data_IF_813027578290
#
_entry.id   IF_813027578290
#
_cell.length_a   1.000
_cell.length_b   1.000
_cell.length_c   1.000
_cell.angle_alpha   90.00
_cell.angle_beta   90.00
_cell.angle_gamma   90.00
#
_symmetry.space_group_name_H-M   'P 1'
#
loop_
_entity.id
_entity.type
_entity.pdbx_description
1 polymer ?
#
# COMPACT_ATOMS: atom_id res chain seq x y z
N UNK A 1 13.20 -9.57 51.99
CA UNK A 1 13.06 -8.49 50.17
C UNK A 1 14.49 -8.31 50.14
N UNK A 2 14.33 -8.80 48.98
CA UNK A 2 15.54 -8.45 48.32
C UNK A 2 15.59 -6.86 47.51
N UNK A 3 17.19 -6.79 47.75
CA UNK A 3 17.08 -5.45 47.41
C UNK A 3 16.86 -5.22 45.87
N UNK A 4 16.40 -4.16 45.33
CA UNK A 4 16.13 -3.78 44.48
C UNK A 4 17.64 -3.37 43.56
N UNK A 5 18.54 -3.86 42.68
CA UNK A 5 19.77 -3.53 42.40
C UNK A 5 18.96 -2.53 40.89
N UNK A 6 19.56 -1.15 41.43
CA UNK A 6 19.58 -0.13 39.94
C UNK A 6 19.43 -1.30 38.78
N UNK A 7 18.71 -0.76 37.73
CA UNK A 7 18.66 -0.61 36.24
C UNK A 7 19.73 0.15 36.18
N UNK A 8 20.72 0.29 35.84
CA UNK A 8 21.95 1.35 35.14
C UNK A 8 21.09 1.48 33.71
N UNK A 9 20.44 2.46 33.74
CA UNK A 9 20.00 3.07 32.53
C UNK A 9 21.19 3.10 31.69
N UNK A 10 21.23 1.92 31.03
CA UNK A 10 22.53 2.47 29.68
C UNK A 10 22.14 3.16 28.81
N UNK A 11 22.14 4.36 29.36
CA UNK A 11 21.96 5.33 28.44
C UNK A 11 23.03 5.17 26.61
N UNK A 12 23.01 4.32 26.54
CA UNK A 12 23.68 3.80 24.54
C UNK A 12 22.28 5.01 23.98
N UNK A 13 22.84 6.17 24.66
CA UNK A 13 23.15 7.17 23.69
C UNK A 13 24.26 6.55 21.97
N UNK A 14 24.06 4.81 21.53
CA UNK A 14 23.85 4.95 20.15
C UNK A 14 22.65 5.51 19.61
N UNK A 15 23.47 6.71 19.13
CA UNK A 15 22.92 7.22 18.26
C UNK A 15 22.40 6.49 16.98
N UNK A 16 21.10 6.36 16.39
CA UNK A 16 20.64 5.42 15.68
C UNK A 16 20.98 6.75 14.45
N UNK A 17 21.87 6.50 13.79
CA UNK A 17 22.65 6.91 12.84
C UNK A 17 21.47 5.91 11.62
N UNK A 18 20.77 6.43 11.59
CA UNK A 18 19.25 6.08 10.59
C UNK A 18 19.81 6.97 9.49
N UNK A 19 20.99 6.41 9.20
CA UNK A 19 21.82 6.87 7.74
C UNK A 19 20.08 7.28 7.15
N UNK A 20 20.02 8.28 7.28
CA UNK A 20 18.23 8.53 7.11
C UNK A 20 18.14 9.17 5.27
N UNK A 21 19.60 9.34 4.67
CA UNK A 21 19.69 9.19 3.13
C UNK A 21 19.47 7.60 2.26
N UNK A 22 17.67 7.10 2.75
CA UNK A 22 17.34 7.09 1.71
C UNK A 22 16.90 8.62 0.86
N UNK A 23 17.54 8.25 -0.20
CA UNK A 23 18.04 9.83 -0.91
C UNK A 23 17.10 10.58 -1.51
N UNK A 24 16.78 11.31 -0.48
CA UNK A 24 15.30 11.95 -0.58
C UNK A 24 15.29 12.75 -1.73
N UNK A 25 16.53 13.37 -2.08
CA UNK A 25 17.10 14.04 -3.35
C UNK A 25 16.76 13.16 -4.14
N UNK A 26 17.21 11.92 -4.38
CA UNK A 26 16.79 10.57 -5.36
C UNK A 26 15.46 10.83 -5.67
N UNK A 27 14.67 10.38 -4.07
CA UNK A 27 13.46 10.24 -4.64
C UNK A 27 12.45 11.56 -5.12
N UNK A 28 12.71 12.75 -4.35
CA UNK A 28 12.16 14.01 -5.26
C UNK A 28 12.44 14.42 -6.51
N UNK A 29 13.87 14.20 -6.87
CA UNK A 29 14.32 14.15 -8.34
C UNK A 29 13.28 12.95 -9.43
N UNK A 30 12.96 12.05 -8.70
CA UNK A 30 11.96 10.70 -9.32
C UNK A 30 10.83 11.62 -9.80
N UNK A 31 10.42 12.02 -8.88
CA UNK A 31 8.74 12.68 -8.41
C UNK A 31 8.70 13.92 -9.94
N UNK A 32 10.18 14.73 -8.91
CA UNK A 32 9.90 15.62 -10.43
C UNK A 32 10.07 14.98 -11.84
N UNK A 33 10.93 14.39 -12.20
CA UNK A 33 10.82 13.67 -13.21
C UNK A 33 9.62 13.07 -13.90
N UNK A 34 8.98 12.21 -12.82
CA UNK A 34 7.92 11.60 -13.61
C UNK A 34 6.71 12.83 -13.88
N UNK A 35 6.63 14.06 -13.27
CA UNK A 35 5.84 14.67 -13.09
C UNK A 35 6.21 15.76 -14.32
N UNK A 36 7.00 16.30 -14.50
CA UNK A 36 7.28 16.96 -15.47
C UNK A 36 7.53 16.69 -17.01
N UNK A 37 8.06 15.46 -16.88
CA UNK A 37 8.62 15.21 -18.30
C UNK A 37 7.29 14.94 -19.01
N UNK A 38 6.41 14.14 -18.92
CA UNK A 38 5.09 14.10 -19.67
C UNK A 38 4.24 15.46 -19.34
N UNK A 39 4.68 16.44 -19.46
CA UNK A 39 4.01 18.17 -19.97
C UNK A 39 4.72 18.49 -21.26
N UNK A 40 5.65 18.26 -21.20
CA UNK A 40 6.08 18.53 -23.20
C UNK A 40 5.29 18.38 -23.45
N UNK A 41 5.36 17.20 -24.11
CA UNK A 41 4.51 16.86 -25.70
C UNK A 41 3.16 17.54 -25.17
N UNK A 42 2.51 17.57 -24.14
CA UNK A 42 1.38 18.94 -23.55
C UNK A 42 1.61 20.49 -24.54
N UNK A 43 2.37 21.05 -24.32
CA UNK A 43 2.64 22.05 -24.62
C UNK A 43 2.98 21.86 -26.06
N UNK A 44 3.36 20.88 -26.75
CA UNK A 44 3.77 20.81 -28.04
C UNK A 44 2.30 20.51 -28.69
N UNK A 45 1.49 19.72 -28.40
CA UNK A 45 -0.01 19.55 -29.12
C UNK A 45 -1.14 21.21 -29.07
N UNK A 46 -0.30 21.86 -27.19
CA UNK A 46 -1.24 22.73 -27.19
C UNK A 46 -0.53 24.02 -28.59
N UNK A 47 0.51 24.02 -29.02
CA UNK A 47 1.35 24.81 -29.89
C UNK A 47 0.39 24.45 -31.47
N UNK A 48 0.03 22.54 -31.49
CA UNK A 48 -0.50 22.59 -33.03
C UNK A 48 -1.83 22.68 -32.99
N UNK A 49 -2.50 22.67 -31.44
CA UNK A 49 -3.95 23.05 -31.16
C UNK A 49 -4.24 24.65 -32.18
N UNK A 50 -3.31 25.34 -31.31
CA UNK A 50 -3.41 26.90 -31.89
C UNK A 50 -2.78 27.20 -33.38
N UNK A 51 -1.89 26.45 -33.92
CA UNK A 51 -1.90 26.71 -35.29
C UNK A 51 -2.92 25.81 -36.46
N UNK A 52 -3.56 24.98 -35.67
CA UNK A 52 -4.89 23.89 -36.22
C UNK A 52 -6.21 24.85 -36.85
N UNK A 53 -6.13 25.32 -35.16
CA UNK A 53 -7.29 26.94 -35.37
C UNK A 53 -7.08 28.33 -35.27
N UNK A 54 -5.81 28.29 -35.95
CA UNK A 54 -5.45 29.98 -36.17
C UNK A 54 -6.30 30.99 -37.04
N UNK A 55 -6.74 30.18 -37.90
CA UNK A 55 -7.54 30.70 -39.04
C UNK A 55 -9.30 30.77 -38.36
N UNK A 56 -9.86 29.98 -37.27
CA UNK A 56 -11.16 29.91 -36.80
C UNK A 56 -11.21 30.02 -35.54
N UNK A 57 -11.27 31.04 -35.06
CA UNK A 57 -11.12 31.01 -33.13
C UNK A 57 -12.18 30.67 -33.15
N UNK A 58 -13.66 30.59 -33.64
CA UNK A 58 -14.99 30.26 -32.51
C UNK A 58 -14.83 28.82 -32.70
N UNK A 59 -14.30 28.09 -34.17
CA UNK A 59 -14.36 26.91 -33.67
C UNK A 59 -13.49 26.13 -33.00
N UNK A 60 -12.00 26.75 -32.69
CA UNK A 60 -11.35 26.54 -31.48
C UNK A 60 -12.28 26.25 -30.42
N UNK A 61 -12.59 27.65 -30.02
CA UNK A 61 -13.09 27.86 -28.86
C UNK A 61 -14.41 26.73 -28.45
N UNK A 62 -15.48 26.26 -29.58
CA UNK A 62 -16.11 24.77 -29.45
C UNK A 62 -15.69 24.10 -29.29
N UNK A 63 -14.08 23.54 -29.70
CA UNK A 63 -13.13 22.09 -29.43
C UNK A 63 -12.47 22.42 -28.02
N UNK A 64 -12.34 23.77 -27.44
CA UNK A 64 -11.65 23.61 -26.34
C UNK A 64 -11.92 22.72 -25.61
N UNK A 65 -12.75 22.68 -24.46
CA UNK A 65 -13.13 21.62 -23.47
C UNK A 65 -12.40 20.16 -24.06
N UNK A 66 -13.36 19.77 -25.22
CA UNK A 66 -12.56 18.56 -25.52
C UNK A 66 -11.15 18.14 -25.91
N UNK A 67 -10.43 19.33 -26.17
CA UNK A 67 -8.97 18.87 -26.69
C UNK A 67 -8.75 19.05 -24.97
N UNK A 68 -8.97 20.04 -23.46
CA UNK A 68 -8.22 20.14 -22.93
C UNK A 68 -8.33 18.35 -21.35
N UNK A 69 -9.54 17.82 -21.73
CA UNK A 69 -9.75 16.82 -21.46
C UNK A 69 -8.94 15.59 -22.28
N UNK A 70 -8.58 15.87 -23.58
CA UNK A 70 -7.64 15.07 -24.00
C UNK A 70 -6.29 14.81 -23.58
N UNK A 71 -5.95 16.74 -23.50
CA UNK A 71 -4.81 16.52 -22.80
C UNK A 71 -4.36 16.44 -21.27
N UNK A 72 -5.57 16.40 -20.46
CA UNK A 72 -4.94 16.02 -19.28
C UNK A 72 -5.80 14.23 -19.10
N UNK A 73 -6.30 13.82 -19.86
CA UNK A 73 -5.86 11.91 -19.89
C UNK A 73 -5.12 11.75 -20.80
N UNK A 74 -3.87 12.61 -21.14
CA UNK A 74 -2.81 12.25 -21.96
C UNK A 74 -2.05 12.35 -21.03
N UNK A 75 -2.00 13.59 -20.32
CA UNK A 75 -0.80 13.95 -19.12
C UNK A 75 -0.84 12.81 -18.03
N UNK A 76 -1.98 12.06 -17.47
CA UNK A 76 -2.17 11.12 -16.60
C UNK A 76 -1.56 9.21 -17.86
N UNK A 77 -1.79 9.51 -18.85
CA UNK A 77 -1.09 8.48 -19.47
C UNK A 77 0.02 8.47 -19.42
N UNK A 78 0.65 9.21 -19.89
CA UNK A 78 2.60 9.60 -19.50
C UNK A 78 3.23 9.56 -18.28
N UNK A 79 2.46 10.05 -17.21
CA UNK A 79 2.56 10.04 -15.55
C UNK A 79 2.90 8.39 -15.33
N UNK A 80 1.49 7.81 -15.50
CA UNK A 80 1.60 6.38 -15.38
C UNK A 80 2.18 5.36 -16.49
N UNK A 81 2.80 5.29 -17.45
CA UNK A 81 3.77 4.83 -17.95
C UNK A 81 4.79 5.19 -17.83
N UNK A 82 5.37 6.49 -17.49
CA UNK A 82 6.72 6.63 -16.76
C UNK A 82 6.83 5.89 -15.29
N UNK A 83 6.28 6.27 -14.52
CA UNK A 83 6.27 5.62 -13.18
C UNK A 83 6.34 4.10 -13.73
N UNK A 84 5.34 3.35 -15.12
CA UNK A 84 5.74 1.78 -15.06
C UNK A 84 7.38 1.63 -15.43
N UNK A 85 7.70 2.18 -16.07
CA UNK A 85 9.18 2.19 -16.98
C UNK A 85 9.81 2.24 -15.51
N UNK A 86 9.57 3.26 -14.45
CA UNK A 86 10.89 3.21 -13.36
C UNK A 86 10.71 2.11 -12.39
N UNK A 87 9.71 1.30 -12.17
CA UNK A 87 9.04 0.12 -11.74
C UNK A 87 9.63 -1.27 -12.56
N UNK A 88 9.49 -0.80 -13.78
CA UNK A 88 10.03 -1.88 -14.59
C UNK A 88 11.95 -1.84 -14.34
N UNK A 89 12.37 -0.72 -14.38
CA UNK A 89 14.31 -0.46 -14.15
C UNK A 89 14.04 -1.44 -12.60
N UNK A 90 13.68 -0.67 -11.20
CA UNK A 90 13.70 -0.93 -9.85
C UNK A 90 13.33 -2.56 -10.24
N UNK A 91 12.51 -3.35 -11.02
CA UNK A 91 12.18 -4.97 -10.58
C UNK A 91 13.39 -5.92 -11.22
N UNK A 92 14.28 -4.77 -12.44
CA UNK A 92 14.97 -5.27 -12.78
C UNK A 92 16.43 -5.46 -11.98
N UNK A 93 16.55 -4.45 -11.63
CA UNK A 93 17.60 -4.46 -10.16
C UNK A 93 17.28 -5.32 -8.86
N UNK A 94 16.18 -5.16 -8.27
CA UNK A 94 15.81 -5.64 -7.70
C UNK A 94 14.21 -6.58 -8.09
N UNK A 95 13.95 -7.86 -7.57
CA UNK A 95 12.56 -8.16 -8.15
C UNK A 95 11.63 -8.13 -6.72
N UNK A 96 10.76 -7.79 -6.85
CA UNK A 96 10.05 -7.95 -5.88
C UNK A 96 9.25 -9.54 -5.06
N UNK A 97 9.70 -9.25 -4.18
CA UNK A 97 9.61 -10.79 -3.31
C UNK A 97 8.51 -10.56 -2.12
N UNK A 98 7.70 -11.44 -1.82
CA UNK A 98 6.89 -11.97 -0.43
C UNK A 98 7.31 -12.36 0.46
N UNK A 99 7.47 -11.95 1.70
CA UNK A 99 8.04 -12.82 3.05
C UNK A 99 7.40 -12.44 4.20
N UNK A 100 8.16 -12.95 5.69
CA UNK A 100 7.56 -12.50 6.69
C UNK A 100 8.82 -12.71 7.43
N UNK A 101 8.66 -11.19 8.50
CA UNK A 101 10.05 -11.24 9.18
C UNK A 101 11.14 -11.06 8.30
N UNK A 102 11.02 -10.63 6.93
CA UNK A 102 12.03 -10.41 6.14
C UNK A 102 13.13 -9.10 7.02
N UNK A 103 14.16 -9.19 7.21
CA UNK A 103 15.40 -8.07 7.93
C UNK A 103 15.17 -7.04 7.25
N UNK A 104 14.44 -5.68 7.47
CA UNK A 104 14.68 -4.33 7.41
C UNK A 104 15.75 -3.63 7.55
N UNK A 105 17.06 -4.07 6.78
CA UNK A 105 17.88 -3.64 6.66
C UNK A 105 18.11 -2.32 5.67
N UNK A 106 18.20 -1.25 5.48
CA UNK A 106 18.25 -0.37 4.97
C UNK A 106 19.39 0.20 3.90
N UNK A 107 20.28 -0.67 4.01
CA UNK A 107 21.55 -0.73 3.22
C UNK A 107 21.24 -1.89 2.20
N UNK A 108 20.04 -2.99 2.60
CA UNK A 108 20.05 -3.67 1.61
C UNK A 108 18.77 -3.25 0.20
N UNK A 109 19.45 -3.84 -0.62
CA UNK A 109 18.84 -3.51 -2.16
C UNK A 109 17.21 -3.80 -2.14
N UNK A 110 17.12 -4.77 -1.20
CA UNK A 110 15.60 -5.43 -1.26
C UNK A 110 14.90 -4.22 -1.15
N UNK A 111 15.51 -3.28 0.58
CA UNK A 111 14.56 -2.83 1.29
C UNK A 111 14.67 -1.48 0.67
N UNK A 112 15.79 -1.11 -0.28
CA UNK A 112 15.53 0.16 -0.84
C UNK A 112 14.81 0.16 -2.56
N UNK A 113 14.61 -0.86 -2.98
CA UNK A 113 14.27 -1.12 -4.24
C UNK A 113 12.47 -1.39 -3.48
N UNK A 114 12.14 -1.34 -2.76
CA UNK A 114 10.95 -1.64 -1.86
C UNK A 114 10.20 -0.11 -1.73
N UNK A 115 11.25 0.64 -0.86
CA UNK A 115 10.57 1.84 -0.66
C UNK A 115 10.52 2.56 -1.75
N UNK A 116 11.56 2.86 -3.02
CA UNK A 116 11.76 3.44 -4.32
C UNK A 116 10.42 2.64 -5.10
N UNK A 117 9.60 1.54 -4.80
CA UNK A 117 8.71 1.34 -5.73
C UNK A 117 7.26 1.68 -4.91
N UNK A 118 7.47 2.10 -3.54
CA UNK A 118 6.42 2.29 -2.85
C UNK A 118 6.08 3.87 -2.53
N UNK A 119 6.93 4.76 -3.17
CA UNK A 119 7.69 5.90 -3.32
C UNK A 119 6.76 6.59 -4.51
N UNK A 120 7.53 6.19 -5.88
CA UNK A 120 7.16 6.55 -7.78
C UNK A 120 5.46 6.14 -7.47
N UNK A 121 4.68 5.30 -7.20
CA UNK A 121 3.09 5.00 -7.09
C UNK A 121 2.58 6.26 -6.80
N UNK A 122 2.83 7.28 -5.27
CA UNK A 122 2.53 7.80 -5.18
C UNK A 122 1.94 9.60 -5.95
N UNK A 123 2.55 9.46 -6.57
CA UNK A 123 2.20 10.58 -7.34
C UNK A 123 1.18 10.19 -8.42
N UNK A 124 1.28 9.38 -9.01
CA UNK A 124 -0.16 8.90 -10.12
C UNK A 124 -0.90 8.22 -9.38
N UNK A 125 -1.10 8.17 -8.15
CA UNK A 125 -2.28 7.32 -7.07
C UNK A 125 -2.66 8.41 -6.74
N UNK A 126 -2.28 9.85 -6.55
CA UNK A 126 -2.68 11.41 -6.05
C UNK A 126 -3.37 11.74 -6.88
N UNK A 127 -2.51 11.43 -7.94
CA UNK A 127 -3.17 12.53 -9.70
C UNK A 127 -4.54 11.96 -10.12
N UNK A 128 -4.95 10.32 -10.04
CA UNK A 128 -5.71 10.09 -10.33
C UNK A 128 -6.80 10.55 -9.54
N UNK A 129 -6.79 9.83 -8.33
CA UNK A 129 -7.98 9.94 -6.96
C UNK A 129 -8.50 11.43 -7.09
N UNK A 130 -7.36 12.55 -7.26
CA UNK A 130 -7.75 13.91 -7.65
C UNK A 130 -8.05 14.70 -8.70
N UNK A 131 -8.31 13.89 -9.60
CA UNK A 131 -8.31 13.91 -10.95
C UNK A 131 -10.32 13.93 -11.01
N UNK A 132 -11.06 14.47 -12.16
CA UNK A 132 -12.33 14.14 -12.32
C UNK A 132 -12.40 12.47 -13.05
N UNK A 133 -10.84 11.89 -12.90
CA UNK A 133 -11.27 10.21 -13.79
C UNK A 133 -10.66 9.82 -12.52
N UNK A 134 -11.48 9.38 -11.15
CA UNK A 134 -11.19 8.45 -10.08
C UNK A 134 -11.04 6.49 -11.07
N UNK A 135 -12.14 6.60 -11.29
CA UNK A 135 -12.04 5.28 -12.33
C UNK A 135 -10.74 4.75 -13.01
N UNK A 136 -9.97 5.12 -13.21
CA UNK A 136 -8.97 5.15 -13.63
C UNK A 136 -7.72 4.54 -12.95
N UNK A 137 -7.95 4.45 -11.47
CA UNK A 137 -7.01 3.98 -10.30
C UNK A 137 -6.89 2.06 -10.73
N UNK A 138 -7.84 1.39 -11.31
CA UNK A 138 -8.11 0.43 -11.82
C UNK A 138 -6.81 -0.31 -12.73
N UNK A 139 -7.32 0.99 -13.85
CA UNK A 139 -6.47 0.79 -14.96
C UNK A 139 -4.51 0.87 -14.61
N UNK A 140 -4.38 2.15 -13.83
CA UNK A 140 -3.30 2.53 -12.83
C UNK A 140 -2.56 1.25 -12.45
N UNK A 141 -3.60 0.65 -11.15
CA UNK A 141 -2.85 -0.79 -10.73
C UNK A 141 -2.18 -1.85 -11.64
N UNK A 142 -3.17 -2.16 -12.36
CA UNK A 142 -3.17 -2.83 -13.50
C UNK A 142 -1.81 -3.15 -14.29
N UNK A 143 -1.35 -2.32 -15.11
CA UNK A 143 -0.32 -0.87 -15.72
C UNK A 143 0.90 -1.67 -14.83
N UNK A 144 1.04 -1.17 -13.77
CA UNK A 144 2.20 -1.96 -12.42
C UNK A 144 2.28 -3.07 -12.73
N UNK A 145 1.91 -4.07 -12.92
CA UNK A 145 1.94 -5.14 -12.94
C UNK A 145 2.17 -5.93 -11.45
N UNK A 146 1.93 -5.56 -10.49
CA UNK A 146 1.98 -5.99 -9.33
C UNK A 146 0.55 -5.95 -8.52
N UNK A 147 -0.57 -6.29 -9.09
CA UNK A 147 -1.73 -6.06 -8.92
C UNK A 147 -2.81 -6.96 -9.89
N UNK A 148 -3.45 -7.69 -9.61
CA UNK A 148 -4.38 -8.76 -10.31
C UNK A 148 -5.73 -8.24 -9.48
N UNK A 149 -6.78 -7.10 -10.95
CA UNK A 149 -7.61 -6.73 -10.42
C UNK A 149 -8.78 -7.33 -11.58
N UNK A 150 -9.59 -8.04 -11.40
CA UNK A 150 -11.37 -8.72 -12.12
C UNK A 150 -11.43 -7.46 -12.38
N UNK A 151 -13.23 -8.20 -13.21
CA UNK A 151 -13.96 -7.67 -13.70
C UNK A 151 -14.79 -6.83 -12.53
N UNK A 152 -15.25 -5.65 -12.95
CA UNK A 152 -16.67 -5.18 -11.80
C UNK A 152 -16.08 -4.79 -10.69
N UNK A 153 -15.03 -5.05 -10.34
CA UNK A 153 -14.77 -4.58 -8.94
C UNK A 153 -14.70 -3.65 -8.53
N UNK A 154 -15.41 -2.87 -7.61
CA UNK A 154 -15.74 -1.62 -7.09
C UNK A 154 -14.44 -1.15 -5.45
N UNK A 155 -13.84 0.19 -6.13
CA UNK A 155 -13.02 0.49 -5.25
C UNK A 155 -13.25 1.41 -4.69
N UNK A 156 -13.72 2.03 -3.36
CA UNK A 156 -13.92 3.51 -2.76
C UNK A 156 -12.93 4.10 -2.49
N UNK A 157 -12.74 5.44 -1.99
CA UNK A 157 -11.61 6.07 -1.63
C UNK A 157 -11.34 5.73 -0.38
N UNK A 158 -10.18 4.35 -0.72
CA UNK A 158 -9.23 3.28 0.26
C UNK A 158 -7.51 3.11 -0.02
N UNK A 159 -7.46 3.00 0.90
CA UNK A 159 -5.38 3.15 0.94
C UNK A 159 -5.20 1.63 0.58
N UNK A 160 -4.90 1.69 -0.91
CA UNK A 160 -4.74 0.02 -1.59
C UNK A 160 -3.05 0.00 -1.04
N UNK A 161 -2.77 -1.00 -0.46
CA UNK A 161 -1.16 -1.63 -0.54
C UNK A 161 -0.80 -1.31 -1.89
N UNK A 162 0.74 -1.32 -1.65
CA UNK A 162 1.72 -0.48 -2.92
C UNK A 162 2.09 -1.98 -3.31
N UNK A 163 2.10 -3.14 -2.99
CA UNK A 163 2.08 -4.20 -3.85
C UNK A 163 1.38 -5.29 -4.01
N UNK A 164 1.08 -6.55 -4.51
CA UNK A 164 0.91 -7.62 -4.06
C UNK A 164 -0.89 -7.79 -3.69
N UNK A 165 -1.84 -7.56 -4.18
CA UNK A 165 -2.87 -7.26 -4.13
C UNK A 165 -3.97 -7.74 -4.80
N UNK A 166 -4.46 -8.98 -4.76
CA UNK A 166 -5.27 -9.82 -5.67
C UNK A 166 -6.64 -9.52 -5.94
N UNK A 167 -7.83 -9.31 -6.53
CA UNK A 167 -8.83 -9.01 -6.36
C UNK A 167 -9.64 -9.54 -7.49
N UNK A 168 -10.05 -10.90 -6.90
CA UNK A 168 -11.42 -11.46 -8.14
C UNK A 168 -12.76 -10.66 -8.52
N UNK A 169 -13.49 -11.03 -9.30
CA UNK A 169 -14.10 -10.51 -9.81
C UNK A 169 -15.34 -10.09 -8.74
N UNK A 170 -16.25 -9.28 -9.17
CA UNK A 170 -17.19 -8.36 -8.36
C UNK A 170 -16.70 -8.44 -6.85
N UNK A 171 -15.88 -8.22 -6.47
CA UNK A 171 -15.48 -7.65 -4.96
C UNK A 171 -15.60 -5.87 -4.76
N UNK A 172 -15.69 -6.15 -3.75
CA UNK A 172 -15.93 -4.73 -3.35
C UNK A 172 -15.17 -3.67 -2.03
N UNK A 173 -14.44 -3.12 -2.52
CA UNK A 173 -13.39 -2.10 -1.33
C UNK A 173 -14.24 -1.17 -0.43
N UNK A 174 -14.70 -1.08 0.48
CA UNK A 174 -15.02 0.12 1.08
C UNK A 174 -14.84 1.10 1.63
N UNK A 175 -15.78 2.69 1.80
CA UNK A 175 -14.69 3.66 1.63
C UNK A 175 -13.60 3.77 2.94
N UNK A 176 -12.76 4.12 3.29
CA UNK A 176 -11.69 4.71 4.51
C UNK A 176 -11.35 3.01 4.47
N UNK A 177 -11.52 2.12 3.87
CA UNK A 177 -10.55 1.20 4.22
C UNK A 177 -8.81 1.04 3.66
N UNK A 178 -8.23 0.21 4.58
CA UNK A 178 -6.88 -0.05 4.36
C UNK A 178 -6.72 -1.75 4.09
N UNK A 179 -5.61 -1.75 2.49
CA UNK A 179 -5.07 -3.04 2.39
C UNK A 179 -3.78 -2.77 2.45
N UNK A 180 -3.34 -3.06 3.60
CA UNK A 180 -1.49 -3.32 3.73
C UNK A 180 -1.20 -4.35 3.38
N UNK A 181 -0.63 -4.43 1.81
CA UNK A 181 0.32 -5.60 1.76
C UNK A 181 1.96 -5.98 2.69
N UNK A 182 1.70 -4.69 3.09
CA UNK A 182 3.09 -4.61 4.03
C UNK A 182 2.77 -4.64 5.51
N UNK A 183 4.12 -4.77 6.53
CA UNK A 183 4.03 -4.55 7.88
C UNK A 183 5.22 -4.37 8.09
N UNK A 184 5.60 -3.55 9.11
CA UNK A 184 6.59 -3.38 9.99
C UNK A 184 6.58 -4.05 11.19
N UNK A 185 7.34 -5.21 11.26
CA UNK A 185 7.50 -5.78 12.64
C UNK A 185 8.15 -5.65 13.61
N UNK A 186 7.89 -5.53 15.06
CA UNK A 186 8.92 -5.09 15.96
C UNK A 186 9.63 -4.10 15.38
N UNK A 187 10.72 -3.79 15.71
CA UNK A 187 12.23 -3.01 15.81
C UNK A 187 12.40 -2.94 14.49
N UNK A 188 12.80 -3.97 13.70
CA UNK A 188 13.34 -4.16 12.32
C UNK A 188 13.04 -5.23 11.06
N UNK A 189 11.93 -5.68 11.45
CA UNK A 189 10.89 -6.53 10.78
C UNK A 189 9.81 -6.05 9.52
N UNK A 190 10.46 -6.87 8.41
CA UNK A 190 9.47 -6.41 7.54
C UNK A 190 8.65 -7.59 7.20
N UNK A 191 7.73 -7.79 7.04
CA UNK A 191 6.52 -9.11 6.45
C UNK A 191 5.66 -7.96 5.23
N UNK A 192 6.21 -8.73 4.17
CA UNK A 192 5.45 -8.30 2.79
C UNK A 192 4.58 -9.32 2.08
N UNK A 193 3.22 -9.70 1.82
CA UNK A 193 2.47 -10.53 1.86
C UNK A 193 1.56 -10.20 1.24
N UNK A 194 0.59 -11.29 -0.19
CA UNK A 194 -0.13 -10.79 -0.73
C UNK A 194 -1.18 -11.12 0.27
N UNK A 195 -2.51 -10.50 -0.27
CA UNK A 195 -3.68 -10.00 0.13
C UNK A 195 -4.51 -10.63 -1.11
N UNK A 196 -5.48 -11.41 -0.84
CA UNK A 196 -6.01 -11.98 -2.48
C UNK A 196 -7.74 -12.19 -1.50
N UNK A 197 -8.58 -11.48 -1.99
CA UNK A 197 -10.01 -11.32 -2.09
C UNK A 197 -10.31 -12.01 -3.17
N UNK A 198 -11.56 -13.02 -2.94
CA UNK A 198 -11.90 -13.83 -3.51
C UNK A 198 -13.41 -13.36 -4.27
N UNK A 199 -14.17 -14.07 -5.18
CA UNK A 199 -15.28 -13.68 -6.17
C UNK A 199 -15.93 -13.16 -4.83
N UNK A 200 -17.05 -12.30 -5.39
CA UNK A 200 -18.26 -11.77 -4.79
C UNK A 200 -17.69 -11.59 -3.09
N UNK A 201 -16.39 -11.47 -2.65
CA UNK A 201 -16.40 -10.71 -1.47
C UNK A 201 -15.99 -9.21 -0.97
N UNK A 202 -16.68 -9.23 -0.31
CA UNK A 202 -16.73 -7.53 0.25
C UNK A 202 -16.06 -7.30 1.51
N UNK A 203 -14.92 -5.87 1.50
CA UNK A 203 -14.83 -5.47 2.50
C UNK A 203 -16.16 -4.03 2.83
N UNK A 204 -16.19 -4.22 4.37
CA UNK A 204 -17.10 -2.86 4.49
C UNK A 204 -16.53 -1.58 4.72
N UNK A 205 -16.77 -0.55 5.16
CA UNK A 205 -16.28 0.70 5.77
C UNK A 205 -15.64 0.87 6.44
N UNK A 206 -14.13 1.15 6.53
CA UNK A 206 -13.24 1.74 7.47
C UNK A 206 -12.63 0.65 8.06
N UNK A 207 -12.42 -0.64 7.19
CA UNK A 207 -11.66 -2.34 7.64
C UNK A 207 -10.26 -1.83 7.13
N UNK A 208 -9.65 -2.51 8.41
CA UNK A 208 -8.15 -3.08 8.21
C UNK A 208 -7.76 -4.37 7.69
N UNK A 209 -6.86 -4.75 6.61
CA UNK A 209 -6.46 -5.76 6.05
C UNK A 209 -4.98 -5.62 5.89
N UNK A 210 -4.17 -6.50 7.00
CA UNK A 210 -2.84 -6.77 7.60
C UNK A 210 -2.58 -7.67 5.84
N UNK A 211 -1.27 -7.84 5.66
CA UNK A 211 -0.35 -8.38 4.79
C UNK A 211 -1.19 -10.24 5.12
N UNK A 212 -0.87 -10.79 3.72
CA UNK A 212 -1.13 -12.14 3.65
C UNK A 212 -2.31 -12.66 4.05
N UNK A 213 -3.42 -11.67 3.87
CA UNK A 213 -4.87 -12.37 4.31
C UNK A 213 -5.16 -13.25 2.98
N UNK A 214 -6.23 -13.73 3.15
CA UNK A 214 -7.24 -14.31 2.16
C UNK A 214 -8.61 -14.76 2.65
N UNK A 215 -9.46 -13.76 2.07
CA UNK A 215 -10.84 -13.93 2.38
C UNK A 215 -11.50 -14.58 0.99
N UNK A 216 -11.75 -15.74 1.41
CA UNK A 216 -13.15 -16.48 0.68
C UNK A 216 -14.09 -15.73 0.21
N UNK A 217 -14.82 -16.68 -0.79
CA UNK A 217 -15.78 -16.23 -1.55
C UNK A 217 -17.09 -15.92 -0.85
N UNK A 218 -17.94 -14.91 -1.43
CA UNK A 218 -19.08 -14.26 -1.10
C UNK A 218 -19.08 -14.62 0.87
N UNK A 219 -17.51 -14.05 0.83
CA UNK A 219 -17.84 -13.94 2.68
C UNK A 219 -17.58 -12.21 2.48
N UNK A 220 -18.00 -11.29 3.64
CA UNK A 220 -17.89 -10.00 4.18
C UNK A 220 -17.38 -9.54 5.47
N UNK A 221 -16.28 -9.07 5.31
CA UNK A 221 -15.60 -8.22 6.73
C UNK A 221 -16.49 -6.94 6.65
N UNK A 222 -16.98 -6.86 8.11
CA UNK A 222 -17.59 -5.92 8.52
C UNK A 222 -17.49 -4.43 8.83
N UNK A 223 -18.18 -3.65 8.66
CA UNK A 223 -16.92 -2.30 8.91
C UNK A 223 -16.54 -2.23 10.71
N UNK A 224 -15.64 -0.82 10.43
CA UNK A 224 -14.69 -1.81 11.50
C UNK A 224 -13.71 -2.32 11.93
N UNK A 225 -13.70 -3.69 10.93
CA UNK A 225 -13.25 -4.77 11.34
C UNK A 225 -11.55 -4.60 11.21
N UNK A 226 -10.92 -5.20 11.98
CA UNK A 226 -9.43 -5.00 11.58
C UNK A 226 -8.96 -6.96 11.94
N UNK A 227 -8.58 -7.18 10.21
CA UNK A 227 -8.15 -8.65 10.26
C UNK A 227 -6.65 -8.67 10.32
N UNK A 228 -5.75 -9.58 11.29
CA UNK A 228 -4.65 -9.78 11.84
C UNK A 228 -3.90 -10.69 10.40
N UNK A 229 -2.65 -10.13 10.41
CA UNK A 229 -2.11 -10.64 9.61
C UNK A 229 -1.70 -12.21 9.29
N UNK A 230 -1.34 -12.69 8.09
CA UNK A 230 -1.62 -14.28 7.55
C UNK A 230 -3.11 -14.92 7.63
N UNK A 231 -3.66 -14.08 8.22
CA UNK A 231 -5.08 -15.05 8.76
C UNK A 231 -6.11 -15.32 6.99
N UNK A 232 -7.24 -16.05 7.27
CA UNK A 232 -8.01 -16.49 6.43
C UNK A 232 -9.35 -16.34 6.80
N UNK A 233 -10.17 -15.86 6.13
CA UNK A 233 -11.56 -16.02 6.45
C UNK A 233 -12.28 -16.53 5.70
N UNK A 234 -13.05 -17.67 6.01
CA UNK A 234 -13.78 -18.75 5.03
C UNK A 234 -14.54 -18.20 4.05
N UNK A 235 -15.46 -19.15 3.40
CA UNK A 235 -16.10 -18.79 2.32
C UNK A 235 -17.41 -18.73 2.52
N UNK A 236 -18.17 -17.76 2.43
CA UNK A 236 -19.41 -18.11 2.73
C UNK A 236 -19.91 -17.53 4.08
N UNK A 237 -18.99 -16.40 4.93
CA UNK A 237 -18.98 -15.84 6.26
C UNK A 237 -18.83 -13.80 6.34
N UNK A 238 -19.67 -13.86 7.28
CA UNK A 238 -19.49 -12.08 7.47
C UNK A 238 -18.69 -12.44 9.06
N UNK A 239 -17.38 -11.69 8.33
CA UNK A 239 -16.30 -11.57 9.46
C UNK A 239 -16.39 -10.39 9.75
N UNK A 240 -16.20 -10.30 11.32
CA UNK A 240 -16.62 -8.83 12.25
C UNK A 240 -15.37 -9.15 13.01
N UNK A 241 -15.07 -8.31 13.44
CA UNK A 241 -13.85 -8.13 14.54
C UNK A 241 -13.58 -6.44 15.02
N UNK A 242 -14.37 -6.89 16.41
CA UNK A 242 -13.95 -5.74 17.20
C UNK A 242 -14.01 -6.16 18.49
N UNK A 243 -12.84 -6.58 19.31
CA UNK A 243 -12.62 -7.04 21.10
C UNK A 243 -13.20 -8.43 21.06
N UNK A 244 -14.20 -8.81 20.25
CA UNK A 244 -15.27 -10.13 20.66
C UNK A 244 -14.87 -11.29 19.90
N UNK A 245 -13.71 -11.61 19.36
CA UNK A 245 -13.12 -12.93 18.46
C UNK A 245 -13.03 -13.96 19.18
N UNK A 246 -13.59 -14.83 19.04
CA UNK A 246 -13.74 -16.44 19.66
C UNK A 246 -11.89 -17.00 19.84
N UNK A 247 -11.25 -16.69 18.46
CA UNK A 247 -10.07 -16.34 18.10
C UNK A 247 -8.89 -15.98 19.28
N UNK A 248 -9.46 -14.76 19.12
CA UNK A 248 -8.43 -13.46 20.05
C UNK A 248 -8.82 -13.43 21.39
N UNK A 249 -10.07 -14.25 21.65
CA UNK A 249 -10.41 -14.67 23.38
C UNK A 249 -9.47 -15.90 23.73
N UNK A 250 -8.91 -17.00 23.00
CA UNK A 250 -8.28 -17.88 23.06
C UNK A 250 -6.85 -17.41 23.38
N UNK A 251 -6.46 -16.34 22.23
CA UNK A 251 -4.38 -16.06 22.21
C UNK A 251 -4.43 -15.16 23.43
N UNK A 252 -5.64 -14.15 24.25
CA UNK A 252 -5.43 -13.95 25.17
C UNK A 252 -5.19 -13.94 26.20
N UNK A 253 -6.51 -15.28 26.33
CA UNK A 253 -6.20 -16.58 27.65
C UNK A 253 -4.78 -16.93 27.98
N UNK A 254 -4.61 -17.38 26.08
CA UNK A 254 -2.92 -18.54 26.38
C UNK A 254 -2.13 -16.80 26.91
N UNK A 255 -2.02 -15.76 26.20
CA UNK A 255 -0.87 -14.80 26.91
C UNK A 255 -1.29 -14.64 28.38
N UNK A 256 -1.87 -15.37 28.85
CA UNK A 256 -2.56 -14.71 30.31
C UNK A 256 -1.85 -16.28 31.66
N UNK A 257 -2.20 -16.75 30.68
CA UNK A 257 -1.28 -18.50 31.22
C UNK A 257 0.01 -18.14 30.92
N UNK A 258 0.66 -17.50 29.94
CA UNK A 258 2.00 -18.08 29.74
C UNK A 258 2.62 -16.71 31.02
N UNK A 259 2.23 -15.62 30.69
CA UNK A 259 2.41 -14.67 31.84
C UNK A 259 2.30 -15.27 33.14
N UNK A 260 1.55 -16.00 33.37
CA UNK A 260 1.79 -16.45 34.94
C UNK A 260 2.31 -17.49 35.28
N UNK A 261 3.01 -18.22 34.32
CA UNK A 261 4.12 -19.69 34.20
C UNK A 261 5.11 -18.71 34.41
N UNK A 262 5.68 -17.81 33.29
CA UNK A 262 6.93 -17.17 33.74
C UNK A 262 6.97 -16.59 34.66
N UNK A 263 6.01 -15.75 35.29
CA UNK A 263 6.19 -15.62 36.31
C UNK A 263 5.99 -15.95 37.97
N UNK A 264 5.39 -17.55 37.75
CA UNK A 264 5.88 -18.49 38.78
C UNK A 264 7.50 -19.00 38.80
N UNK A 265 7.70 -18.99 37.61
CA UNK A 265 8.99 -19.61 37.50
C UNK A 265 9.89 -18.62 37.56
N UNK A 266 10.09 -17.37 37.61
CA UNK A 266 11.30 -16.41 38.32
C UNK A 266 10.74 -16.34 39.37
N UNK A 267 9.90 -16.64 40.09
CA UNK A 267 9.40 -16.56 41.42
C UNK A 267 10.38 -18.27 42.38
N UNK A 268 10.33 -18.97 41.74
CA UNK A 268 10.93 -20.14 42.39
C UNK A 268 12.67 -20.19 41.67
N UNK A 269 12.73 -19.36 41.04
CA UNK A 269 14.40 -19.03 40.87
C UNK A 269 14.65 -18.41 41.69
N UNK A 270 14.35 -17.35 42.05
CA UNK A 270 14.30 -16.27 43.39
C UNK A 270 14.33 -16.46 44.89
N UNK A 271 13.76 -17.89 44.55
CA UNK A 271 14.05 -18.63 46.23
C UNK A 271 14.71 -20.10 46.62
N UNK A 272 15.28 -20.21 45.22
CA UNK A 272 16.29 -20.99 45.77
C UNK A 272 18.30 -20.37 45.47
#
# INVERSE_FOLDING_TARGET
>A
MPEIQDIKDDDDNSEINLRSDLDLKTYAFLHFFVALLPIYPIFYFLYLYNFVFAFNLQLGLVFLPLFVIGELLFYIAGVVYLTKFVLVLSHWRSKPREGVNMERDFNSRMVYHYHLRGFVKKFPLWLIVRSPFPFLIKWMFQTFGLYDIGKNVMIYDCWLGLEFIYLEDNCKIGLGSVLSSHLVDGLNRLTIKRIIMRENSQLDHYTLVSPGIKIGKHSRVGSKSGIPKLQRVRKNTVYTTGSDNRVFKKDRKATKLLKKELKEKRNKESKG
#
